data_IF_364828190688
#
_entry.id   IF_364828190688
#
_cell.length_a   1.000
_cell.length_b   1.000
_cell.length_c   1.000
_cell.angle_alpha   90.00
_cell.angle_beta   90.00
_cell.angle_gamma   90.00
#
_symmetry.space_group_name_H-M   'P 1'
#
loop_
_entity.id
_entity.type
_entity.pdbx_description
1 polymer ?
#
# COMPACT_ATOMS: atom_id res chain seq x y z
N UNK A 1 6.18 20.27 12.28
CA UNK A 1 6.64 21.23 10.95
C UNK A 1 7.29 20.27 9.74
N UNK A 2 8.45 19.61 9.60
CA UNK A 2 8.81 18.54 8.98
C UNK A 2 8.48 17.61 8.50
N UNK A 3 7.64 17.19 9.25
CA UNK A 3 6.46 16.21 8.63
C UNK A 3 5.18 16.70 7.50
N UNK A 4 5.02 17.86 7.95
CA UNK A 4 4.09 18.55 7.27
C UNK A 4 4.21 19.70 6.41
N UNK A 5 5.60 19.93 5.95
CA UNK A 5 6.57 19.95 4.79
C UNK A 5 6.50 19.16 3.76
N UNK A 6 6.96 17.85 4.00
CA UNK A 6 6.84 16.43 3.41
C UNK A 6 5.92 16.26 2.93
N UNK A 7 4.84 16.16 3.74
CA UNK A 7 3.21 15.81 2.81
C UNK A 7 2.85 16.45 1.69
N UNK A 8 2.43 17.63 2.62
CA UNK A 8 1.18 19.02 2.13
C UNK A 8 2.31 19.80 0.93
N UNK A 9 3.91 19.87 0.84
CA UNK A 9 4.18 20.47 -0.41
C UNK A 9 4.07 19.24 -1.91
N UNK A 10 3.82 18.42 -1.29
CA UNK A 10 3.66 17.12 -2.35
C UNK A 10 1.96 16.58 -2.19
N UNK A 11 1.09 16.88 -1.64
CA UNK A 11 0.24 16.84 -1.78
C UNK A 11 -0.61 16.95 -2.69
N UNK A 12 -0.29 18.06 -3.18
CA UNK A 12 -0.91 18.94 -4.78
C UNK A 12 -0.63 18.35 -5.75
N UNK A 13 0.69 17.94 -5.69
CA UNK A 13 0.93 16.76 -6.88
C UNK A 13 0.20 15.83 -6.99
N UNK A 14 -0.02 15.00 -5.56
CA UNK A 14 -0.83 13.49 -5.64
C UNK A 14 -2.42 13.91 -6.27
N UNK A 15 -2.75 14.95 -5.62
CA UNK A 15 -4.21 15.57 -6.04
C UNK A 15 -4.55 15.70 -7.75
N UNK A 16 -3.05 16.54 -8.15
CA UNK A 16 -3.41 16.49 -9.63
C UNK A 16 -2.75 15.09 -10.54
N UNK A 17 -2.00 14.49 -9.47
CA UNK A 17 -2.31 13.26 -11.03
C UNK A 17 -3.57 12.28 -10.32
N UNK A 18 -4.32 12.37 -9.25
CA UNK A 18 -5.42 11.47 -8.96
C UNK A 18 -6.39 12.26 -9.80
N UNK A 19 -6.17 13.45 -9.78
CA UNK A 19 -7.07 13.96 -10.35
C UNK A 19 -7.24 13.77 -12.08
N UNK A 20 -6.02 14.14 -13.14
CA UNK A 20 -5.99 13.24 -14.00
C UNK A 20 -6.50 11.86 -14.26
N UNK A 21 -5.95 10.98 -13.02
CA UNK A 21 -6.67 9.54 -13.02
C UNK A 21 -8.23 9.65 -13.62
N UNK A 22 -8.62 10.24 -12.46
CA UNK A 22 -10.26 10.03 -11.92
C UNK A 22 -10.67 10.80 -13.85
N UNK A 23 -10.17 11.77 -14.07
CA UNK A 23 -10.87 12.02 -15.65
C UNK A 23 -10.77 11.08 -16.74
N UNK A 24 -9.94 10.11 -16.63
CA UNK A 24 -9.67 8.90 -17.67
C UNK A 24 -10.31 7.87 -16.92
N UNK A 25 -10.97 7.89 -15.84
CA UNK A 25 -12.42 6.72 -15.03
C UNK A 25 -13.45 7.16 -14.89
N UNK A 26 -13.74 8.70 -15.22
CA UNK A 26 -14.72 9.03 -15.13
C UNK A 26 -16.19 8.59 -15.66
N UNK A 27 -16.10 7.48 -16.32
CA UNK A 27 -17.35 6.81 -16.70
C UNK A 27 -17.36 5.21 -16.13
N UNK A 28 -16.99 4.99 -15.21
CA UNK A 28 -16.74 3.84 -14.85
C UNK A 28 -17.74 3.90 -13.34
N UNK A 29 -18.42 3.83 -13.42
CA UNK A 29 -19.54 3.44 -12.15
C UNK A 29 -19.34 2.52 -11.09
N UNK A 30 -18.52 1.74 -11.50
CA UNK A 30 -17.92 0.39 -10.50
C UNK A 30 -16.55 0.67 -9.79
N UNK A 31 -15.96 1.60 -10.76
CA UNK A 31 -14.66 2.14 -9.87
C UNK A 31 -14.97 3.14 -8.60
N UNK A 32 -15.68 3.81 -8.73
CA UNK A 32 -16.51 5.45 -8.06
C UNK A 32 -16.59 4.04 -6.67
N UNK A 33 -17.79 3.34 -7.08
CA UNK A 33 -18.30 2.38 -5.95
C UNK A 33 -17.39 1.54 -4.73
N UNK A 34 -16.02 1.14 -5.91
CA UNK A 34 -15.48 0.02 -5.11
C UNK A 34 -14.19 1.14 -4.23
N UNK A 35 -13.89 1.81 -4.80
CA UNK A 35 -13.08 3.18 -4.18
C UNK A 35 -13.57 3.92 -2.98
N UNK A 36 -15.09 4.12 -3.19
CA UNK A 36 -15.86 4.52 -1.90
C UNK A 36 -16.01 3.93 -0.72
N UNK A 37 -16.20 2.26 -1.02
CA UNK A 37 -16.27 1.50 -0.37
C UNK A 37 -14.72 1.40 0.72
N UNK A 38 -13.66 1.24 -0.10
CA UNK A 38 -12.26 1.20 -0.10
C UNK A 38 -12.06 2.09 1.30
N UNK A 39 -12.29 3.46 0.72
CA UNK A 39 -12.12 4.82 1.02
C UNK A 39 -12.85 4.54 3.34
N UNK A 40 -14.37 4.22 3.30
CA UNK A 40 -14.69 3.88 4.15
C UNK A 40 -13.87 3.09 5.37
N UNK A 41 -13.79 1.56 4.57
CA UNK A 41 -13.16 0.72 5.22
C UNK A 41 -11.53 1.34 6.06
N UNK A 42 -10.67 1.90 5.36
CA UNK A 42 -9.78 2.75 5.86
C UNK A 42 -9.77 3.96 6.76
N UNK A 43 -10.75 4.50 6.35
CA UNK A 43 -11.24 5.84 7.70
C UNK A 43 -11.94 5.06 9.05
N UNK A 44 -12.74 4.33 8.69
CA UNK A 44 -13.24 3.33 9.97
C UNK A 44 -12.32 2.59 10.23
N UNK A 45 -11.32 2.07 10.11
CA UNK A 45 -10.12 1.55 10.90
C UNK A 45 -9.32 2.34 11.60
N UNK A 46 -8.82 3.36 11.06
CA UNK A 46 -8.33 4.71 11.76
C UNK A 46 -9.29 5.27 12.68
N UNK A 47 -10.32 5.10 12.66
CA UNK A 47 -11.27 6.24 13.92
C UNK A 47 -11.22 5.05 14.82
N UNK A 48 -11.21 3.46 14.29
CA UNK A 48 -11.15 2.73 15.69
C UNK A 48 -10.11 3.01 16.51
N UNK A 49 -8.67 3.17 15.85
CA UNK A 49 -7.29 3.34 16.03
C UNK A 49 -7.63 4.51 17.19
N UNK A 50 -7.71 5.54 16.68
CA UNK A 50 -7.53 6.39 17.79
C UNK A 50 -8.65 6.82 18.63
N UNK A 51 -9.86 5.96 18.36
CA UNK A 51 -10.48 6.01 19.71
C UNK A 51 -9.84 4.59 20.85
N UNK A 52 -9.22 3.63 20.05
CA UNK A 52 -8.74 2.63 21.25
C UNK A 52 -7.57 3.21 21.92
N UNK A 53 -6.80 4.12 20.97
CA UNK A 53 -5.66 5.10 21.96
C UNK A 53 -6.27 5.61 22.91
N UNK A 54 -7.39 6.66 22.24
CA UNK A 54 -7.89 7.57 23.42
C UNK A 54 -8.92 6.74 24.73
N UNK A 55 -9.57 6.09 24.43
CA UNK A 55 -9.72 5.23 25.43
C UNK A 55 -8.72 4.53 26.84
N UNK A 56 -7.58 3.99 25.81
CA UNK A 56 -6.60 3.23 26.45
C UNK A 56 -6.21 4.96 27.52
N UNK A 57 -5.94 5.83 26.97
CA UNK A 57 -5.68 7.18 28.12
C UNK A 57 -6.51 7.32 28.99
N UNK A 58 -8.01 7.57 28.74
CA UNK A 58 -8.85 8.14 29.80
C UNK A 58 -9.06 6.54 30.59
N UNK A 59 -8.26 5.21 30.28
CA UNK A 59 -8.96 4.66 31.49
C UNK A 59 -7.27 4.63 32.09
N UNK A 60 -6.27 5.10 32.06
CA UNK A 60 -5.18 5.74 33.07
C UNK A 60 -5.17 6.82 33.57
N UNK A 61 -6.26 7.52 32.87
CA UNK A 61 -6.64 9.22 33.61
C UNK A 61 -7.15 8.65 35.08
N UNK A 62 -7.52 8.06 35.76
CA UNK A 62 -8.32 7.59 37.01
C UNK A 62 -7.29 7.62 38.13
N UNK A 63 -5.98 7.59 37.58
CA UNK A 63 -4.79 7.91 38.99
C UNK A 63 -4.05 8.88 38.41
N UNK A 64 -4.07 9.90 37.36
CA UNK A 64 -3.26 11.10 37.44
C UNK A 64 -3.68 12.53 36.98
N UNK A 65 -2.76 13.98 37.88
CA UNK A 65 -2.94 15.01 37.68
C UNK A 65 -3.35 15.70 36.78
N UNK A 66 -4.19 16.00 36.30
CA UNK A 66 -4.64 17.20 35.27
C UNK A 66 -3.68 17.57 33.83
N UNK A 67 -2.97 18.23 34.29
CA UNK A 67 -1.90 18.51 33.42
C UNK A 67 -0.96 17.75 32.57
N UNK A 68 -0.67 16.26 33.54
CA UNK A 68 -0.46 14.74 32.59
C UNK A 68 -1.52 14.62 32.01
N UNK A 69 -2.21 14.77 32.36
CA UNK A 69 -3.52 14.23 31.19
C UNK A 69 -3.62 14.95 29.83
N UNK A 70 -3.57 16.45 29.91
CA UNK A 70 -3.66 17.25 28.92
C UNK A 70 -2.69 17.19 28.10
N UNK A 71 -1.34 16.89 28.83
CA UNK A 71 0.10 16.07 28.18
C UNK A 71 -0.55 15.03 26.97
N UNK A 72 -1.02 13.74 27.75
CA UNK A 72 -1.42 12.77 27.30
C UNK A 72 -2.12 12.91 26.29
N UNK A 73 -3.40 13.40 26.08
CA UNK A 73 -4.26 14.29 24.92
C UNK A 73 -3.90 14.60 23.99
N UNK A 74 -2.54 15.54 24.37
CA UNK A 74 -2.34 16.62 22.88
C UNK A 74 -0.89 15.34 22.24
N UNK A 75 -0.56 14.89 22.90
CA UNK A 75 0.23 13.83 22.30
C UNK A 75 -0.46 12.56 21.40
N UNK A 76 -1.59 11.80 21.80
CA UNK A 76 -2.59 11.39 21.20
C UNK A 76 -2.77 12.10 20.12
N UNK A 77 -3.27 13.23 20.01
CA UNK A 77 -3.54 14.46 18.92
C UNK A 77 -2.74 14.46 18.18
N UNK A 78 -1.48 14.07 18.03
CA UNK A 78 -0.34 14.87 17.37
C UNK A 78 0.23 13.18 16.57
N UNK A 79 -0.76 11.81 17.38
CA UNK A 79 -0.78 10.74 16.26
C UNK A 79 -1.74 10.63 14.98
N UNK A 80 -2.61 11.91 15.10
CA UNK A 80 -4.11 11.80 14.18
C UNK A 80 -2.72 12.12 12.88
N UNK A 81 -2.12 13.31 12.76
CA UNK A 81 -1.41 13.44 12.01
C UNK A 81 -0.96 12.27 10.93
N UNK A 82 0.42 11.58 11.47
CA UNK A 82 0.51 10.45 10.73
C UNK A 82 -0.21 9.41 10.55
N UNK A 83 -1.40 9.48 10.81
CA UNK A 83 -2.24 8.20 10.46
C UNK A 83 -3.38 9.25 9.27
N UNK A 84 -3.62 10.13 9.64
CA UNK A 84 -4.05 10.78 7.87
C UNK A 84 -2.84 10.37 6.94
N UNK A 85 -1.90 10.81 7.13
CA UNK A 85 -0.98 10.38 5.95
C UNK A 85 -1.10 8.92 5.31
N UNK A 86 -1.15 7.89 6.70
CA UNK A 86 -1.53 6.70 6.06
C UNK A 86 -2.95 6.54 5.47
N UNK A 87 -4.03 7.09 5.67
CA UNK A 87 -5.12 6.83 5.46
C UNK A 87 -5.15 7.68 3.76
N UNK A 88 -4.21 8.24 3.77
CA UNK A 88 -4.36 9.31 2.00
C UNK A 88 -3.48 8.21 1.45
N UNK A 89 -2.48 7.46 2.19
CA UNK A 89 -1.12 6.59 1.27
C UNK A 89 -2.17 5.42 0.94
N UNK A 90 -3.29 5.09 1.82
CA UNK A 90 -4.01 3.78 1.12
C UNK A 90 -5.20 3.92 0.24
N UNK A 91 -5.68 5.11 0.54
CA UNK A 91 -6.80 5.52 -0.53
C UNK A 91 -6.44 5.57 -1.83
N UNK A 92 -5.10 6.12 -1.61
CA UNK A 92 -4.29 6.44 -3.34
C UNK A 92 -3.66 5.44 -4.26
N UNK A 93 -3.06 4.51 -3.26
CA UNK A 93 -2.75 3.15 -3.67
C UNK A 93 -3.42 2.66 -4.04
N UNK A 94 -4.86 2.81 -3.13
CA UNK A 94 -6.11 1.06 -3.87
C UNK A 94 -6.42 1.99 -5.59
N UNK A 95 -6.78 3.43 -5.10
CA UNK A 95 -7.37 4.21 -6.73
C UNK A 95 -6.41 3.61 -7.55
N UNK A 96 -4.75 4.03 -7.53
CA UNK A 96 -3.73 3.04 -8.43
C UNK A 96 -3.65 2.11 -8.95
N UNK A 97 -3.98 0.79 -7.99
CA UNK A 97 -4.30 -0.10 -8.39
C UNK A 97 -5.37 -0.57 -8.94
N UNK A 98 -6.81 0.09 -8.75
CA UNK A 98 -7.97 -0.09 -9.29
C UNK A 98 -7.91 0.27 -11.10
N UNK A 99 -6.61 1.53 -10.70
CA UNK A 99 -6.65 2.12 -12.40
C UNK A 99 -6.00 1.02 -13.14
N UNK A 100 -4.82 0.46 -12.62
CA UNK A 100 -4.37 -1.01 -12.97
C UNK A 100 -5.21 -2.38 -13.84
N UNK A 101 -5.98 -2.05 -12.72
CA UNK A 101 -7.22 -3.09 -12.95
C UNK A 101 -8.28 -2.29 -14.21
N UNK A 102 -8.41 -1.53 -14.72
CA UNK A 102 -8.95 -0.83 -15.54
C UNK A 102 -8.17 -0.67 -16.88
N UNK A 103 -6.62 -0.92 -16.75
CA UNK A 103 -6.04 -0.81 -17.95
C UNK A 103 -6.05 -2.09 -18.62
N UNK A 104 -5.65 -2.95 -17.48
CA UNK A 104 -6.07 -4.94 -17.51
C UNK A 104 -7.56 -5.20 -18.36
N UNK A 105 -8.62 -4.39 -17.73
CA UNK A 105 -10.10 -4.90 -18.49
C UNK A 105 -9.69 -4.18 -20.33
N UNK A 106 -9.50 -2.96 -19.96
CA UNK A 106 -9.46 -2.37 -21.36
C UNK A 106 -8.44 -2.88 -22.75
N UNK A 107 -6.98 -3.84 -22.28
CA UNK A 107 -6.34 -4.92 -22.84
C UNK A 107 -7.27 -6.40 -22.86
N UNK A 108 -7.55 -6.12 -22.19
CA UNK A 108 -8.61 -7.67 -22.10
C UNK A 108 -9.68 -7.74 -23.81
N UNK A 109 -10.24 -6.66 -23.48
CA UNK A 109 -10.97 -6.04 -24.40
C UNK A 109 -10.54 -5.89 -25.59
N UNK A 110 -9.61 -5.34 -26.04
CA UNK A 110 -9.13 -4.76 -27.38
C UNK A 110 -8.21 -6.12 -27.19
N UNK A 111 -8.02 -7.50 -26.62
CA UNK A 111 -7.15 -8.86 -26.82
C UNK A 111 -8.81 -9.19 -27.86
N UNK A 112 -9.74 -9.59 -26.83
CA UNK A 112 -10.77 -10.31 -27.34
C UNK A 112 -11.49 -9.67 -28.84
N UNK A 113 -11.33 -8.49 -29.15
CA UNK A 113 -11.78 -7.65 -30.23
C UNK A 113 -11.00 -8.24 -31.45
N UNK A 114 -9.52 -8.23 -31.23
CA UNK A 114 -8.69 -8.62 -32.25
C UNK A 114 -8.71 -10.23 -32.66
N UNK A 115 -9.48 -10.54 -32.10
CA UNK A 115 -9.84 -11.79 -32.81
C UNK A 115 -11.28 -12.24 -33.13
N UNK A 116 -11.66 -11.19 -33.73
CA UNK A 116 -13.29 -11.31 -33.87
C UNK A 116 -13.75 -10.02 -35.28
N UNK A 117 -12.42 -8.82 -36.08
CA UNK A 117 -12.72 -8.42 -37.22
C UNK A 117 -11.58 -7.78 -37.05
N UNK A 118 -10.85 -7.09 -38.34
CA UNK A 118 -10.15 -6.13 -39.27
C UNK A 118 -9.32 -5.20 -38.21
N UNK A 119 -7.74 -4.88 -39.00
CA UNK A 119 -6.87 -4.70 -38.52
C UNK A 119 -6.43 -3.41 -38.71
N UNK A 120 -6.89 -2.44 -38.97
CA UNK A 120 -6.56 -0.97 -39.38
C UNK A 120 -6.67 -0.09 -38.38
N UNK A 121 -7.57 0.02 -37.66
CA UNK A 121 -7.77 0.56 -36.60
C UNK A 121 -7.25 0.50 -34.80
N UNK A 122 -6.44 -0.95 -35.02
CA UNK A 122 -5.93 -1.59 -34.18
C UNK A 122 -4.71 -0.85 -33.32
N UNK A 123 -3.79 -0.38 -34.08
CA UNK A 123 -2.49 0.55 -33.60
C UNK A 123 -2.56 1.44 -32.41
N UNK A 124 -3.87 2.34 -32.55
CA UNK A 124 -3.99 3.60 -31.99
C UNK A 124 -4.55 3.25 -30.28
N UNK A 125 -5.90 2.16 -30.27
CA UNK A 125 -5.95 1.20 -29.13
C UNK A 125 -4.31 0.97 -28.39
N UNK A 126 -3.50 0.37 -28.82
CA UNK A 126 -2.72 -0.34 -28.06
C UNK A 126 -1.68 0.77 -27.77
N UNK A 127 -1.66 1.84 -28.40
CA UNK A 127 -1.00 2.95 -28.10
C UNK A 127 -1.30 4.06 -26.98
N UNK A 128 -2.73 3.50 -26.80
CA UNK A 128 -3.58 4.54 -25.75
C UNK A 128 -3.42 3.60 -24.37
N UNK A 129 -3.32 1.77 -24.86
CA UNK A 129 -3.03 1.18 -23.57
C UNK A 129 -2.06 1.29 -22.84
N UNK A 130 -0.79 1.24 -23.77
CA UNK A 130 0.05 1.85 -23.43
C UNK A 130 0.77 3.35 -22.76
N UNK A 131 0.28 4.42 -23.06
CA UNK A 131 0.73 5.46 -22.33
C UNK A 131 -0.40 5.49 -21.13
N UNK A 132 -1.45 4.76 -20.85
CA UNK A 132 -2.10 4.67 -19.80
C UNK A 132 -1.63 4.08 -18.60
N UNK A 133 -0.99 2.96 -19.03
CA UNK A 133 -0.08 2.05 -17.89
C UNK A 133 1.13 2.84 -17.56
N UNK A 134 2.12 3.48 -18.76
CA UNK A 134 3.01 4.24 -18.21
C UNK A 134 2.24 5.32 -16.99
N UNK A 135 1.25 6.08 -17.30
CA UNK A 135 1.01 7.26 -16.44
C UNK A 135 0.51 6.68 -15.39
N UNK A 136 -0.36 5.46 -15.01
CA UNK A 136 -0.64 5.03 -13.65
C UNK A 136 1.36 4.44 -12.94
N UNK A 137 2.05 3.75 -13.79
CA UNK A 137 3.36 3.64 -13.33
C UNK A 137 3.76 4.77 -12.46
N UNK A 138 4.08 5.27 -13.37
CA UNK A 138 4.79 6.85 -12.82
C UNK A 138 3.85 7.60 -11.83
N UNK A 139 2.19 7.43 -11.54
CA UNK A 139 1.80 8.50 -10.42
C UNK A 139 2.28 6.78 -9.41
N UNK A 140 2.49 6.10 -9.43
CA UNK A 140 2.75 5.00 -8.34
C UNK A 140 4.34 5.05 -8.10
N UNK A 141 5.41 5.70 -9.19
CA UNK A 141 6.47 6.18 -8.62
C UNK A 141 6.71 7.24 -7.47
N UNK A 142 5.63 8.32 -8.26
CA UNK A 142 5.40 9.17 -7.25
C UNK A 142 4.53 9.56 -6.12
N UNK A 143 4.00 8.44 -5.71
CA UNK A 143 3.23 8.16 -4.93
C UNK A 143 4.14 7.86 -3.99
N UNK A 144 5.01 6.68 -4.28
CA UNK A 144 6.58 5.59 -3.28
C UNK A 144 7.55 6.95 -3.35
N UNK A 145 7.84 7.89 -3.93
CA UNK A 145 8.85 8.83 -3.83
C UNK A 145 8.06 9.57 -2.13
N UNK A 146 6.87 10.35 -2.63
CA UNK A 146 6.15 11.10 -1.42
C UNK A 146 6.24 10.64 -0.31
N UNK A 147 5.49 9.11 0.11
CA UNK A 147 5.17 8.42 1.33
C UNK A 147 6.37 7.43 1.44
N UNK A 148 7.49 7.70 0.97
CA UNK A 148 8.89 6.68 1.51
C UNK A 148 9.07 7.20 2.74
N UNK A 149 9.43 8.64 3.03
CA UNK A 149 9.42 8.96 4.73
C UNK A 149 8.53 8.01 5.32
N UNK A 150 7.23 8.51 5.37
CA UNK A 150 5.95 8.31 6.09
C UNK A 150 6.13 6.73 6.10
N UNK A 151 6.35 5.57 5.16
CA UNK A 151 6.44 4.88 5.28
C UNK A 151 7.68 4.33 5.94
N UNK A 152 8.83 4.80 5.85
CA UNK A 152 9.77 4.64 6.88
C UNK A 152 9.21 4.40 8.19
N UNK A 153 9.12 5.92 8.60
CA UNK A 153 8.60 6.06 10.15
C UNK A 153 7.87 4.87 10.69
N UNK A 154 6.45 5.30 9.82
CA UNK A 154 5.12 4.07 10.15
C UNK A 154 5.77 2.23 10.20
N UNK A 155 7.27 2.07 9.56
CA UNK A 155 7.39 1.16 9.67
C UNK A 155 8.67 0.49 11.03
N UNK A 156 9.14 1.59 10.92
CA UNK A 156 10.20 1.92 12.41
C UNK A 156 9.68 2.10 13.84
N UNK A 157 8.26 2.59 13.59
CA UNK A 157 7.09 2.60 14.83
C UNK A 157 6.54 1.15 15.01
N UNK A 158 6.04 0.45 14.01
CA UNK A 158 5.68 -0.48 14.27
C UNK A 158 6.21 -1.83 15.09
N UNK A 159 7.57 -1.50 14.66
CA UNK A 159 8.81 -2.63 14.65
C UNK A 159 9.31 -2.56 15.82
N UNK A 160 9.37 -1.25 16.45
CA UNK A 160 9.92 -0.72 17.80
C UNK A 160 8.53 -0.96 18.58
N UNK A 161 7.23 -0.74 18.55
CA UNK A 161 6.21 -0.92 18.98
C UNK A 161 6.13 -2.56 19.41
N UNK A 162 6.28 -3.14 18.16
CA UNK A 162 6.32 -5.01 18.41
C UNK A 162 7.26 -5.13 18.91
N UNK A 163 8.77 -4.94 19.40
CA UNK A 163 9.67 -5.63 20.16
C UNK A 163 9.35 -5.10 21.53
N UNK A 164 8.99 -3.82 21.69
CA UNK A 164 9.16 -3.13 23.09
C UNK A 164 7.88 -4.16 23.76
N UNK A 165 6.36 -4.47 23.02
CA UNK A 165 5.40 -5.07 23.42
C UNK A 165 5.76 -6.56 24.02
N UNK A 166 6.56 -6.90 23.24
CA UNK A 166 6.96 -8.47 23.29
C UNK A 166 7.88 -8.64 24.53
N UNK A 167 8.53 -7.10 24.87
CA UNK A 167 9.27 -7.79 26.34
C UNK A 167 8.23 -7.32 27.36
N UNK A 168 7.65 -6.43 27.08
CA UNK A 168 6.54 -6.02 28.44
C UNK A 168 6.01 -7.30 28.65
N UNK A 169 5.55 -7.99 28.01
CA UNK A 169 5.14 -9.40 27.99
C UNK A 169 6.19 -10.41 29.04
N UNK A 170 7.43 -10.22 28.46
CA UNK A 170 8.29 -10.56 28.97
C UNK A 170 8.46 -10.72 30.52
N UNK A 171 8.52 -9.24 31.18
CA UNK A 171 8.81 -8.88 32.11
C UNK A 171 7.07 -8.49 32.79
N UNK A 172 6.25 -9.44 32.54
CA UNK A 172 4.78 -9.15 33.50
C UNK A 172 4.31 -7.97 34.30
N UNK A 173 5.15 -6.93 33.88
CA UNK A 173 4.97 -5.57 34.28
C UNK A 173 3.72 -5.19 34.05
N UNK A 174 2.90 -5.34 33.14
CA UNK A 174 1.33 -4.80 32.59
C UNK A 174 0.57 -5.19 32.31
N UNK A 175 -0.63 -4.35 31.95
CA UNK A 175 -2.23 -5.66 31.88
C UNK A 175 -2.09 -6.10 30.68
N UNK A 176 -2.37 -7.38 30.31
CA UNK A 176 -2.22 -8.06 29.54
C UNK A 176 -3.21 -7.64 28.18
N UNK A 177 -4.04 -7.18 28.36
CA UNK A 177 -5.05 -6.91 27.25
C UNK A 177 -4.27 -5.75 26.55
N UNK A 178 -4.32 -4.85 27.02
CA UNK A 178 -3.97 -3.55 27.03
C UNK A 178 -2.57 -3.43 25.83
N UNK A 179 -1.84 -4.82 26.01
CA UNK A 179 -0.43 -4.96 25.25
C UNK A 179 -0.43 -5.61 24.43
N UNK A 180 -1.55 -7.00 24.13
CA UNK A 180 -2.21 -7.73 23.25
C UNK A 180 -2.79 -6.68 21.98
N UNK A 181 -4.20 -5.65 22.46
CA UNK A 181 -4.25 -4.64 21.52
C UNK A 181 -3.70 -4.13 20.45
N UNK A 182 -2.43 -3.58 21.41
CA UNK A 182 -1.37 -3.04 20.66
C UNK A 182 -0.43 -3.37 19.84
N UNK A 183 -0.25 -4.52 20.41
CA UNK A 183 0.59 -5.89 19.61
C UNK A 183 -0.07 -6.07 17.92
N UNK A 184 -1.27 -6.40 18.34
CA UNK A 184 -2.08 -6.60 16.96
C UNK A 184 -2.51 -5.17 16.04
N UNK A 185 -2.56 -4.35 16.59
CA UNK A 185 -2.77 -3.41 16.32
C UNK A 185 -1.57 -2.98 15.16
N UNK A 186 -0.58 -2.75 15.72
CA UNK A 186 1.03 -2.95 15.28
C UNK A 186 1.21 -3.77 13.72
N UNK A 187 0.96 -5.15 14.21
CA UNK A 187 0.54 -5.88 13.33
C UNK A 187 -0.48 -5.91 11.89
N UNK A 188 -1.19 -5.37 12.46
CA UNK A 188 -2.57 -4.44 11.41
C UNK A 188 -2.45 -3.75 10.56
N UNK A 189 -1.20 -2.96 11.05
CA UNK A 189 -0.85 -2.05 10.16
C UNK A 189 0.39 -2.14 9.24
N UNK A 190 1.30 -2.73 9.57
CA UNK A 190 2.24 -3.61 8.80
C UNK A 190 1.61 -4.25 8.14
N UNK A 191 0.62 -5.18 8.27
CA UNK A 191 -0.22 -6.13 7.08
C UNK A 191 -0.73 -5.66 6.23
N UNK A 192 -1.48 -4.20 6.35
CA UNK A 192 -2.52 -3.07 5.85
C UNK A 192 -1.61 -2.86 4.70
N UNK A 193 -0.15 -1.92 5.05
CA UNK A 193 0.56 -1.73 4.52
C UNK A 193 1.12 -2.12 3.21
N UNK A 194 1.60 -3.26 3.76
CA UNK A 194 2.25 -4.27 2.71
C UNK A 194 1.24 -4.97 1.73
N UNK A 195 0.18 -5.30 2.28
CA UNK A 195 -0.72 -5.85 1.21
C UNK A 195 -1.62 -4.95 0.18
N UNK A 196 -1.79 -3.27 0.31
CA UNK A 196 -1.49 -2.18 -0.72
C UNK A 196 -0.42 -2.40 -1.38
N UNK A 197 0.66 -2.36 -0.88
CA UNK A 197 2.07 -2.43 -2.12
C UNK A 197 1.86 -3.70 -2.69
N UNK A 198 1.79 -5.10 -2.24
CA UNK A 198 1.31 -6.33 -3.23
C UNK A 198 0.03 -6.14 -3.54
N UNK A 199 -0.73 -5.49 -4.19
CA UNK A 199 -2.25 -5.44 -4.62
C UNK A 199 -1.60 -5.06 -6.04
N UNK A 200 -0.88 -3.47 -6.02
CA UNK A 200 -0.54 -2.26 -6.46
C UNK A 200 0.61 -3.50 -7.39
N UNK A 201 1.30 -4.14 -7.07
CA UNK A 201 2.42 -4.80 -7.89
C UNK A 201 1.56 -6.27 -8.77
N UNK A 202 0.67 -6.93 -7.65
CA UNK A 202 -0.24 -7.61 -8.43
C UNK A 202 -0.83 -7.48 -9.45
N UNK A 203 -1.70 -6.45 -9.62
CA UNK A 203 -2.48 -6.34 -10.76
C UNK A 203 -1.54 -5.17 -12.18
N UNK A 204 -0.23 -4.64 -11.73
CA UNK A 204 0.72 -4.44 -12.84
C UNK A 204 0.90 -5.53 -13.39
N UNK A 205 1.42 -6.83 -12.75
CA UNK A 205 1.70 -7.77 -13.11
C UNK A 205 0.76 -8.37 -13.73
N UNK A 206 -0.70 -8.37 -13.83
CA UNK A 206 -1.77 -9.22 -14.26
C UNK A 206 -1.94 -8.90 -15.46
N UNK A 207 -1.47 -7.60 -15.66
CA UNK A 207 -1.52 -7.11 -17.44
C UNK A 207 -0.18 -8.17 -18.16
N UNK A 208 0.84 -8.20 -17.68
CA UNK A 208 1.37 -9.33 -18.59
C UNK A 208 0.55 -10.72 -18.60
N UNK A 209 0.11 -11.69 -17.40
CA UNK A 209 -0.15 -12.57 -17.49
C UNK A 209 -1.61 -12.51 -18.79
N UNK A 210 -2.67 -11.18 -18.53
CA UNK A 210 -3.24 -11.14 -19.73
C UNK A 210 -2.60 -11.42 -20.93
N UNK A 211 -1.58 -10.50 -21.16
CA UNK A 211 -0.47 -10.80 -22.57
C UNK A 211 -0.07 -11.97 -22.90
N UNK A 212 0.33 -12.84 -21.46
CA UNK A 212 0.57 -13.85 -21.85
C UNK A 212 0.19 -15.25 -22.48
N UNK A 213 -1.50 -15.06 -21.82
CA UNK A 213 -2.82 -15.98 -22.09
C UNK A 213 -2.99 -16.23 -23.76
N UNK A 214 -3.33 -14.65 -23.98
CA UNK A 214 -3.03 -14.61 -25.27
C UNK A 214 -2.50 -15.08 -26.12
N UNK A 215 -1.11 -14.66 -26.15
CA UNK A 215 -0.60 -15.57 -26.90
C UNK A 215 -0.40 -16.69 -27.11
N UNK A 216 -0.71 -17.73 -25.96
CA UNK A 216 -0.69 -19.08 -26.13
C UNK A 216 -2.30 -19.24 -26.75
N UNK A 217 -3.23 -18.31 -26.86
CA UNK A 217 -4.35 -18.89 -27.97
C UNK A 217 -4.07 -18.85 -28.99
N UNK A 218 -2.71 -17.93 -29.78
CA UNK A 218 -3.00 -17.15 -31.08
C UNK A 218 -2.30 -17.82 -31.82
N UNK A 219 -1.62 -18.97 -32.08
CA UNK A 219 -0.82 -19.95 -32.43
C UNK A 219 -1.09 -20.06 -33.99
N UNK A 220 -2.45 -19.78 -34.50
CA UNK A 220 -2.77 -20.75 -35.51
C UNK A 220 -3.59 -19.53 -36.84
N UNK A 221 -3.76 -18.50 -36.20
CA UNK A 221 -4.12 -17.52 -37.38
C UNK A 221 -3.26 -15.76 -37.22
N UNK A 222 -2.74 -16.71 -38.54
CA UNK A 222 -1.90 -14.87 -39.47
C UNK A 222 -2.21 -13.80 -39.28
N UNK A 223 -2.09 -13.08 -38.00
CA UNK A 223 -1.48 -11.96 -37.66
C UNK A 223 -0.22 -11.27 -37.98
N UNK A 224 -0.44 -9.71 -38.29
CA UNK A 224 1.06 -9.71 -38.99
C UNK A 224 1.98 -9.59 -38.15
N UNK A 225 3.41 -9.71 -38.25
CA UNK A 225 4.61 -10.13 -37.79
C UNK A 225 4.83 -8.87 -36.65
N UNK A 226 4.13 -7.91 -37.25
CA UNK A 226 4.64 -6.69 -36.27
C UNK A 226 4.09 -6.21 -35.27
N UNK A 227 2.36 -6.74 -35.10
CA UNK A 227 1.54 -6.55 -33.87
C UNK A 227 2.30 -7.47 -33.26
N UNK A 228 2.37 -8.52 -33.65
CA UNK A 228 3.05 -9.65 -32.38
C UNK A 228 4.48 -9.07 -31.99
N UNK A 229 5.06 -8.40 -32.61
CA UNK A 229 6.41 -7.72 -32.20
C UNK A 229 5.99 -6.57 -31.24
N UNK A 230 4.93 -5.68 -31.75
CA UNK A 230 4.41 -4.07 -30.76
C UNK A 230 3.48 -5.25 -29.25
N UNK A 231 3.15 -6.46 -29.54
CA UNK A 231 2.81 -7.67 -27.96
C UNK A 231 3.97 -7.54 -27.40
N UNK A 232 4.86 -8.17 -27.94
CA UNK A 232 6.46 -8.47 -27.37
C UNK A 232 6.81 -7.06 -26.53
N UNK A 233 6.67 -6.25 -27.21
CA UNK A 233 7.35 -5.32 -26.81
C UNK A 233 6.57 -4.57 -25.81
N UNK A 234 5.48 -4.51 -25.70
CA UNK A 234 4.37 -4.05 -24.75
C UNK A 234 4.44 -5.12 -23.29
N UNK A 235 4.71 -6.49 -23.36
CA UNK A 235 5.01 -7.58 -22.91
C UNK A 235 6.47 -7.26 -22.03
N UNK A 236 7.14 -6.96 -22.54
CA UNK A 236 8.46 -6.27 -22.03
C UNK A 236 8.96 -4.94 -21.32
N UNK A 237 7.87 -4.43 -21.75
CA UNK A 237 7.76 -2.65 -20.73
C UNK A 237 7.35 -3.07 -19.79
N UNK A 238 6.07 -3.93 -20.12
CA UNK A 238 5.16 -3.55 -18.69
C UNK A 238 6.16 -4.71 -17.06
N UNK A 239 7.08 -5.57 -17.75
CA UNK A 239 7.75 -6.29 -16.90
C UNK A 239 8.90 -5.09 -16.47
N UNK A 240 9.70 -4.37 -17.21
CA UNK A 240 10.47 -3.40 -16.87
C UNK A 240 9.89 -2.35 -16.04
N UNK A 241 8.70 -1.74 -15.99
CA UNK A 241 8.21 -1.01 -15.49
C UNK A 241 7.36 -1.41 -14.11
N UNK A 242 7.05 -2.46 -14.11
CA UNK A 242 6.64 -3.19 -12.59
C UNK A 242 6.78 -2.27 -11.44
N UNK A 243 5.85 -1.58 -10.80
CA UNK A 243 6.06 -0.81 -9.63
C UNK A 243 6.52 -1.42 -8.74
N UNK A 244 7.31 -1.05 -8.15
CA UNK A 244 8.43 -1.67 -6.98
C UNK A 244 8.15 -0.37 -5.68
N UNK A 245 7.64 -0.84 -4.92
CA UNK A 245 7.42 0.15 -3.51
C UNK A 245 8.69 0.04 -2.51
N UNK A 246 9.82 0.80 -3.36
CA UNK A 246 10.90 0.79 -2.16
C UNK A 246 10.93 1.95 -1.18
N UNK A 247 11.71 1.55 -0.10
CA UNK A 247 11.65 2.94 0.81
C UNK A 247 13.16 2.94 1.21
N UNK A 248 13.37 4.06 0.22
CA UNK A 248 15.35 4.47 0.93
C UNK A 248 16.07 3.47 -0.05
N UNK A 249 16.12 2.30 -0.65
CA UNK A 249 16.59 1.28 -1.24
C UNK A 249 16.56 0.73 -0.28
N UNK A 250 16.55 0.39 1.11
CA UNK A 250 16.65 -0.11 2.19
C UNK A 250 15.99 -1.30 2.38
N UNK A 251 14.52 -1.46 2.40
CA UNK A 251 13.92 -2.44 2.16
C UNK A 251 12.44 -2.41 0.91
N UNK A 252 12.05 -3.43 0.22
CA UNK A 252 10.76 -3.56 -0.23
C UNK A 252 9.70 -3.74 0.55
N UNK A 253 8.77 -2.71 0.52
CA UNK A 253 7.22 -3.05 0.89
C UNK A 253 6.31 -3.89 0.61
N UNK A 254 6.75 -5.45 0.99
CA UNK A 254 5.81 -6.47 0.73
C UNK A 254 5.46 -6.91 1.64
N UNK A 255 4.52 -7.94 1.40
CA UNK A 255 4.05 -8.59 3.03
C UNK A 255 4.92 -9.86 3.67
N UNK A 256 5.99 -10.09 2.24
CA UNK A 256 7.00 -11.15 2.88
C UNK A 256 7.74 -9.93 4.27
N UNK A 257 7.71 -9.15 4.41
CA UNK A 257 7.85 -8.07 5.34
C UNK A 257 7.66 -8.63 6.92
N UNK A 258 6.60 -8.85 7.09
CA UNK A 258 5.90 -9.29 8.32
C UNK A 258 6.43 -10.93 8.82
N UNK A 259 6.71 -11.49 8.36
CA UNK A 259 7.09 -12.49 8.88
C UNK A 259 8.49 -12.15 8.87
N UNK A 260 9.38 -11.60 8.72
CA UNK A 260 10.49 -11.52 8.56
C UNK A 260 10.76 -10.89 9.94
N UNK A 261 10.12 -9.54 9.89
CA UNK A 261 9.72 -8.84 11.50
C UNK A 261 9.58 -9.38 12.65
N UNK A 262 8.60 -10.56 12.43
CA UNK A 262 8.02 -11.34 13.91
C UNK A 262 9.52 -12.46 13.68
N UNK A 263 10.10 -13.14 12.85
CA UNK A 263 11.10 -13.67 12.75
C UNK A 263 12.07 -13.06 13.70
N UNK A 264 12.44 -12.02 12.93
CA UNK A 264 13.60 -11.13 13.83
C UNK A 264 12.98 -10.43 15.88
N UNK A 265 12.30 -10.75 15.53
CA UNK A 265 11.28 -10.33 17.16
C UNK A 265 11.87 -11.43 17.42
N UNK A 266 11.44 -12.64 17.76
CA UNK A 266 11.07 -13.89 18.75
C UNK A 266 12.95 -14.24 18.48
N UNK A 267 13.58 -14.12 17.37
CA UNK A 267 15.30 -14.03 17.58
C UNK A 267 15.60 -13.54 18.99
N UNK A 268 15.10 -12.22 18.85
CA UNK A 268 15.70 -11.05 19.99
C UNK A 268 14.95 -11.66 21.08
N UNK A 269 13.88 -11.62 21.41
CA UNK A 269 13.73 -12.61 22.20
C UNK A 269 14.26 -13.85 23.05
N UNK A 270 14.76 -14.73 22.08
CA UNK A 270 15.10 -15.62 22.29
C UNK A 270 16.81 -15.64 23.03
N UNK A 271 17.23 -14.59 22.36
CA UNK A 271 18.75 -14.29 22.93
C UNK A 271 18.34 -13.20 24.43
N UNK A 272 17.28 -12.20 24.07
CA UNK A 272 17.12 -11.87 25.68
C UNK A 272 16.81 -13.11 26.86
N UNK A 273 16.07 -14.19 26.32
CA UNK A 273 16.01 -15.04 27.15
C UNK A 273 16.76 -15.93 27.85
N UNK A 274 18.14 -16.01 27.06
CA UNK A 274 19.14 -16.60 27.35
C UNK A 274 20.22 -15.68 27.89
N UNK A 275 19.98 -14.47 28.24
CA UNK A 275 20.76 -13.56 29.00
C UNK A 275 19.98 -13.23 30.18
N UNK A 276 19.16 -13.40 30.04
CA UNK A 276 18.02 -13.19 31.68
C UNK A 276 18.44 -14.34 32.54
N UNK A 277 18.55 -15.90 31.81
CA UNK A 277 19.00 -17.33 32.33
C UNK A 277 20.34 -16.73 33.09
N UNK A 278 21.24 -16.35 32.58
CA UNK A 278 22.55 -16.60 32.95
C UNK A 278 22.58 -15.44 34.22
N UNK A 279 21.62 -14.58 34.68
CA UNK A 279 21.72 -14.06 35.73
C UNK A 279 21.06 -13.61 37.08
N UNK A 280 20.94 -15.30 37.25
CA UNK A 280 20.77 -15.45 38.40
C UNK A 280 22.25 -17.09 38.61
#
# INVERSE_FOLDING_TARGET
MVLYLMTFGSFQKICHTIQRLERLLEHDAEYFHKLRHSSWIAVTFIFSFVMTQITMTLYHHRRTNWFTFLAYISGDLSLVYPMTGYCLFFISALALAASFQHVNSMLARYLQRSVSKVVLANSLDLAEIRTHHGLVCQAVDQLNGIFQSLSFIHVVFAFTGVVNMSFMLLTRQYFLPKVILYQLECIARLGLLGYVCDRIHFQALACLKTLACFRCGIIITSHSLLHQQERVLLGNQVLQTAPTFDVYGLFHLRRQLLPKLIGTTISYLVILYQFKGTSM
#
